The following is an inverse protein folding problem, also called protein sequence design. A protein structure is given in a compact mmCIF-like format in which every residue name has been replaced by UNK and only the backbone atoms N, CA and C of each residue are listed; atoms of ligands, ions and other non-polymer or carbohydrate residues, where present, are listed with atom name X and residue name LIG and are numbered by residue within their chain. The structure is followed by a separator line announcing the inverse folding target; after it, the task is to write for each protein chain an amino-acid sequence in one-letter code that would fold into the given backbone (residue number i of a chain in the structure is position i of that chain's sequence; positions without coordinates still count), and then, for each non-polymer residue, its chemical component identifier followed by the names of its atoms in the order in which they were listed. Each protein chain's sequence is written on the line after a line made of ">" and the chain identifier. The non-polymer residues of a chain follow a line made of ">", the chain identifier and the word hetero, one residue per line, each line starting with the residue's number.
data_IF_667774915216
#
_entry.id   IF_667774915216
#
_cell.length_a   1.000
_cell.length_b   1.000
_cell.length_c   1.000
_cell.angle_alpha   90.00
_cell.angle_beta   90.00
_cell.angle_gamma   90.00
#
_symmetry.space_group_name_H-M   'P 1'
#
loop_
_entity.id
_entity.type
_entity.pdbx_description
1 polymer ?
#
# COMPACT_ATOMS: atom_id res chain seq x y z
N UNK A 1 13.82 -8.49 5.42
CA UNK A 1 12.57 -8.67 4.02
C UNK A 1 11.19 -8.90 4.99
N UNK A 2 10.11 -8.12 4.48
CA UNK A 2 9.03 -7.60 4.98
C UNK A 2 7.82 -8.16 4.87
N UNK A 3 8.17 -8.58 3.18
CA UNK A 3 7.21 -9.83 2.40
C UNK A 3 6.98 -11.19 3.45
N UNK A 4 8.38 -12.11 3.68
CA UNK A 4 8.34 -13.18 4.18
C UNK A 4 7.18 -13.50 5.17
N UNK A 5 7.50 -12.72 6.54
CA UNK A 5 6.08 -13.03 7.26
C UNK A 5 5.17 -12.88 6.83
N UNK A 6 4.45 -12.53 6.15
CA UNK A 6 3.19 -12.34 5.24
C UNK A 6 2.76 -13.57 4.59
N UNK A 7 3.89 -14.40 4.19
CA UNK A 7 3.71 -15.29 3.34
C UNK A 7 3.80 -16.41 4.35
N UNK A 8 4.76 -16.23 5.50
CA UNK A 8 4.54 -17.69 6.24
C UNK A 8 2.90 -17.26 6.75
N UNK A 9 2.48 -16.14 7.72
CA UNK A 9 0.88 -15.93 8.13
C UNK A 9 -0.12 -16.50 7.49
N UNK A 10 0.05 -16.46 5.69
CA UNK A 10 -0.56 -16.98 4.83
C UNK A 10 -0.71 -18.56 4.70
N UNK A 11 0.65 -19.13 4.99
CA UNK A 11 0.59 -20.79 4.72
C UNK A 11 -0.30 -21.22 6.15
N UNK A 12 0.63 -20.64 7.43
CA UNK A 12 0.55 -21.17 9.00
C UNK A 12 -1.70 -21.03 9.13
N UNK A 13 -2.19 -20.10 8.86
CA UNK A 13 -3.31 -20.33 8.31
C UNK A 13 -4.00 -20.73 7.66
N UNK A 14 -3.87 -21.23 6.12
CA UNK A 14 -4.01 -22.43 5.70
C UNK A 14 -3.56 -23.62 6.27
N UNK A 15 -2.98 -23.85 7.11
CA UNK A 15 -2.27 -25.60 7.54
C UNK A 15 -3.25 -24.74 8.64
N UNK A 16 -3.68 -24.32 9.54
CA UNK A 16 -4.28 -24.46 10.34
C UNK A 16 -6.28 -24.61 9.66
N UNK A 17 -6.59 -23.89 9.11
CA UNK A 17 -7.67 -24.07 8.39
C UNK A 17 -7.70 -25.96 7.98
N UNK A 18 -6.81 -26.03 7.31
CA UNK A 18 -7.05 -27.77 6.72
C UNK A 18 -6.85 -28.69 7.58
N UNK A 19 -6.30 -28.78 9.11
CA UNK A 19 -5.99 -29.20 10.34
C UNK A 19 -7.71 -29.43 11.45
N UNK A 20 -8.24 -27.95 11.38
CA UNK A 20 -8.70 -27.62 12.23
C UNK A 20 -10.46 -28.24 11.45
N UNK A 21 -10.62 -27.53 10.05
CA UNK A 21 -12.15 -27.47 9.58
C UNK A 21 -11.77 -28.81 8.40
N UNK A 22 -10.96 -29.25 8.46
CA UNK A 22 -10.78 -30.05 6.98
C UNK A 22 -10.62 -29.23 5.41
N UNK A 23 -9.99 -27.80 5.63
CA UNK A 23 -9.96 -26.76 4.54
C UNK A 23 -11.34 -25.81 4.65
N UNK A 24 -11.61 -25.11 3.29
CA UNK A 24 -12.92 -24.11 3.38
C UNK A 24 -13.66 -25.42 2.13
N UNK A 25 -14.79 -25.16 2.96
CA UNK A 25 -15.82 -26.52 2.14
C UNK A 25 -15.65 -27.44 1.85
N UNK A 26 -14.36 -28.19 2.40
CA UNK A 26 -14.04 -29.77 2.44
C UNK A 26 -12.64 -29.75 1.43
N UNK A 27 -12.55 -28.75 0.72
CA UNK A 27 -11.51 -28.52 0.03
C UNK A 27 -9.86 -28.27 0.48
N UNK A 28 -9.04 -28.77 0.09
CA UNK A 28 -7.63 -27.94 0.57
C UNK A 28 -6.92 -27.12 -0.47
N UNK A 29 -6.18 -26.00 0.32
CA UNK A 29 -6.23 -24.82 0.01
C UNK A 29 -4.52 -25.23 -0.69
N UNK A 30 -4.28 -24.97 -2.14
CA UNK A 30 -2.36 -24.62 -2.41
C UNK A 30 -2.45 -23.26 -2.17
N UNK A 31 -1.29 -23.19 -1.60
CA UNK A 31 -0.85 -21.67 -1.46
C UNK A 31 0.44 -21.84 -2.67
N UNK A 32 0.32 -21.05 -3.68
CA UNK A 32 1.66 -20.96 -4.67
C UNK A 32 2.34 -19.78 -3.85
N UNK A 33 3.98 -19.57 -3.94
CA UNK A 33 4.57 -18.07 -3.75
C UNK A 33 5.53 -18.28 -4.47
N UNK A 34 5.55 -16.56 -4.95
CA UNK A 34 6.83 -16.09 -6.12
C UNK A 34 7.08 -15.09 -5.50
N UNK A 35 8.74 -15.06 -5.03
CA UNK A 35 9.12 -13.92 -4.45
C UNK A 35 9.70 -12.65 -6.00
N UNK A 36 9.46 -11.68 -5.43
CA UNK A 36 9.29 -10.95 -6.61
C UNK A 36 10.53 -9.58 -6.23
N UNK A 37 10.96 -10.20 -5.11
CA UNK A 37 11.77 -8.78 -4.62
C UNK A 37 11.50 -7.08 -4.60
N UNK A 38 10.06 -7.02 -4.87
CA UNK A 38 9.60 -6.08 -4.73
C UNK A 38 9.65 -5.56 -6.21
N UNK A 39 9.99 -6.25 -6.82
CA UNK A 39 9.88 -5.69 -8.53
C UNK A 39 8.83 -5.78 -9.21
N UNK A 40 8.09 -5.18 -10.44
CA UNK A 40 7.10 -4.97 -10.57
C UNK A 40 6.95 -6.06 -11.40
N UNK A 41 8.41 -5.83 -12.72
CA UNK A 41 8.09 -7.00 -14.15
C UNK A 41 8.50 -8.50 -13.38
N UNK A 42 8.86 -8.77 -12.31
CA UNK A 42 9.12 -10.11 -11.90
C UNK A 42 7.59 -10.36 -11.63
N UNK A 43 7.08 -9.57 -10.16
CA UNK A 43 5.52 -9.84 -10.32
C UNK A 43 4.86 -9.90 -11.33
N UNK A 44 4.75 -9.47 -12.50
CA UNK A 44 4.29 -10.09 -14.07
C UNK A 44 4.05 -11.08 -13.95
N UNK A 45 5.76 -11.51 -14.41
CA UNK A 45 6.29 -12.44 -14.56
C UNK A 45 5.90 -14.10 -13.59
N UNK A 46 6.07 -13.55 -12.37
CA UNK A 46 5.07 -14.66 -11.57
C UNK A 46 3.87 -15.20 -11.25
N UNK A 47 2.86 -14.02 -12.37
CA UNK A 47 1.41 -13.63 -12.66
C UNK A 47 1.14 -14.95 -13.91
N UNK A 48 1.98 -14.36 -14.87
CA UNK A 48 1.73 -15.33 -16.07
C UNK A 48 2.59 -16.48 -16.05
N UNK A 49 3.22 -17.01 -15.23
CA UNK A 49 4.00 -18.43 -15.17
C UNK A 49 3.08 -19.12 -14.17
N UNK A 50 2.41 -18.52 -13.22
CA UNK A 50 0.91 -19.45 -12.57
C UNK A 50 -0.26 -19.30 -12.74
N UNK A 51 -0.61 -18.29 -13.65
CA UNK A 51 -1.90 -18.44 -13.86
C UNK A 51 -3.03 -19.58 -14.85
N UNK A 52 -2.34 -20.28 -15.22
CA UNK A 52 -2.45 -21.46 -15.80
C UNK A 52 -2.80 -22.70 -14.84
N UNK A 53 -1.98 -22.52 -13.95
CA UNK A 53 -2.12 -23.34 -12.25
C UNK A 53 -3.47 -23.77 -11.87
N UNK A 54 -4.58 -23.22 -12.38
CA UNK A 54 -5.70 -23.10 -11.69
C UNK A 54 -6.05 -22.05 -10.64
N UNK A 55 -5.19 -21.14 -10.56
CA UNK A 55 -5.28 -19.81 -9.43
C UNK A 55 -6.32 -19.37 -9.46
N UNK A 56 -7.30 -19.22 -8.49
CA UNK A 56 -8.18 -18.37 -7.86
C UNK A 56 -7.96 -17.19 -7.39
N UNK A 57 -7.00 -16.79 -7.22
CA UNK A 57 -6.77 -15.21 -6.34
C UNK A 57 -5.45 -15.25 -6.34
N UNK A 58 -4.77 -13.93 -6.76
CA UNK A 58 -3.64 -13.71 -6.60
C UNK A 58 -3.36 -12.34 -5.31
N UNK A 59 -2.61 -12.64 -4.56
CA UNK A 59 -2.62 -11.71 -3.12
C UNK A 59 -0.97 -11.03 -3.52
N UNK A 60 -0.82 -10.28 -4.25
CA UNK A 60 0.66 -9.13 -4.50
C UNK A 60 0.39 -8.42 -3.09
N UNK A 61 1.87 -8.30 -2.58
CA UNK A 61 2.07 -7.48 -1.70
C UNK A 61 3.11 -6.20 -2.36
N UNK A 62 2.26 -5.94 -2.94
CA UNK A 62 2.66 -4.64 -3.66
C UNK A 62 2.22 -3.63 -4.35
N UNK A 63 1.70 -2.67 -4.62
CA UNK A 63 0.85 -1.46 -5.20
C UNK A 63 1.35 -1.23 -6.67
N UNK A 64 2.55 -1.25 -6.65
CA UNK A 64 2.62 -1.51 -8.09
C UNK A 64 2.74 -2.81 -8.78
N UNK A 65 2.98 -3.71 -8.03
CA UNK A 65 2.34 -5.00 -8.99
C UNK A 65 1.19 -5.49 -9.44
N UNK A 66 0.09 -4.64 -8.03
CA UNK A 66 -1.48 -4.59 -8.26
C UNK A 66 -1.47 -4.41 -9.64
N UNK A 67 -0.74 -2.80 -9.58
CA UNK A 67 -1.89 -2.14 -10.72
C UNK A 67 -1.45 -2.74 -11.93
N UNK A 68 -0.41 -3.17 -12.32
CA UNK A 68 0.20 -3.71 -13.62
C UNK A 68 -0.79 -5.42 -13.82
N UNK A 69 -1.09 -5.99 -12.82
CA UNK A 69 -2.10 -7.22 -12.46
C UNK A 69 -3.32 -6.91 -12.84
N UNK A 70 -3.86 -5.67 -12.51
CA UNK A 70 -5.14 -5.43 -12.68
C UNK A 70 -6.19 -5.56 -14.29
N UNK A 71 -5.21 -5.05 -15.41
CA UNK A 71 -5.88 -5.57 -16.77
C UNK A 71 -5.65 -6.42 -16.58
N UNK A 72 -4.73 -7.75 -16.68
CA UNK A 72 -4.37 -9.10 -16.23
C UNK A 72 -5.88 -9.60 -16.18
N UNK A 73 -5.56 -9.90 -14.79
CA UNK A 73 -6.29 -10.46 -14.18
C UNK A 73 -7.85 -10.45 -14.28
N UNK A 74 -8.24 -8.95 -15.03
CA UNK A 74 -9.43 -8.93 -15.08
C UNK A 74 -10.00 -9.63 -16.39
N UNK A 75 -8.83 -9.34 -17.39
CA UNK A 75 -8.97 -10.18 -18.55
C UNK A 75 -9.34 -11.64 -18.61
N UNK A 76 -8.48 -12.43 -17.75
CA UNK A 76 -8.20 -13.58 -17.25
C UNK A 76 -9.73 -14.13 -16.21
N UNK A 77 -10.50 -13.30 -15.81
CA UNK A 77 -11.15 -13.61 -14.66
C UNK A 77 -10.50 -14.13 -13.14
N UNK A 78 -9.30 -13.69 -12.54
CA UNK A 78 -9.14 -13.87 -11.82
C UNK A 78 -9.13 -12.97 -10.72
N UNK A 79 -9.63 -13.22 -9.33
CA UNK A 79 -9.69 -12.21 -8.37
C UNK A 79 -8.68 -11.81 -7.70
N UNK A 80 -8.14 -10.47 -7.76
CA UNK A 80 -7.06 -9.95 -6.44
C UNK A 80 -7.31 -9.34 -5.05
N UNK A 81 -6.59 -9.95 -4.65
CA UNK A 81 -6.63 -9.56 -3.11
C UNK A 81 -5.80 -8.75 -2.61
N UNK A 82 -5.77 -7.36 -2.31
CA UNK A 82 -4.86 -6.70 -2.28
C UNK A 82 -5.01 -6.03 -0.79
N UNK A 83 -3.96 -6.03 -0.07
CA UNK A 83 -4.00 -6.14 1.47
C UNK A 83 -4.62 -4.43 2.00
N UNK A 84 -5.87 -3.89 1.51
CA UNK A 84 -5.71 -2.76 2.18
C UNK A 84 -5.36 -1.88 1.62
N UNK A 85 -3.89 -1.96 0.89
CA UNK A 85 -3.10 -0.58 0.00
C UNK A 85 -3.36 -1.38 -1.38
N UNK A 86 -2.81 -1.83 -2.37
CA UNK A 86 -2.67 -1.65 -3.42
C UNK A 86 -3.40 -0.03 -4.34
N UNK A 87 -4.12 -0.83 -5.35
CA UNK A 87 -4.59 0.83 -6.18
C UNK A 87 -6.11 0.98 -5.28
N UNK A 88 -5.78 2.22 -4.58
CA UNK A 88 -7.01 2.89 -3.83
C UNK A 88 -8.35 3.09 -4.79
N UNK A 89 -8.17 3.58 -5.84
CA UNK A 89 -9.18 3.46 -6.72
C UNK A 89 -10.34 2.51 -6.71
N UNK A 90 -9.85 1.35 -6.79
CA UNK A 90 -10.01 -0.07 -6.53
C UNK A 90 -11.15 -0.71 -6.05
N UNK A 91 -11.75 0.46 -4.60
CA UNK A 91 -12.86 0.93 -4.04
C UNK A 91 -13.92 0.61 -4.91
N UNK A 92 -13.74 0.93 -6.38
CA UNK A 92 -14.93 1.25 -7.10
C UNK A 92 -15.30 -0.25 -7.97
N UNK A 93 -16.21 -1.04 -6.86
CA UNK A 93 -15.92 -2.29 -7.17
C UNK A 93 -16.71 -2.37 -9.36
N UNK A 94 -17.60 -1.23 -9.15
CA UNK A 94 -18.50 -1.18 -10.79
C UNK A 94 -17.34 -1.28 -12.13
N UNK A 95 -16.14 -0.68 -11.43
CA UNK A 95 -15.09 -0.18 -12.51
C UNK A 95 -13.82 -1.52 -12.49
N UNK A 96 -14.04 -2.09 -10.91
CA UNK A 96 -12.76 -2.89 -10.58
C UNK A 96 -13.14 -4.33 -9.83
N UNK A 97 -14.05 -4.52 -10.65
CA UNK A 97 -15.08 -6.00 -10.49
C UNK A 97 -14.49 -6.97 -9.90
N UNK A 98 -13.17 -7.60 -10.01
CA UNK A 98 -12.14 -8.28 -9.33
C UNK A 98 -11.05 -8.34 -8.42
N UNK A 99 -11.25 -6.58 -7.85
CA UNK A 99 -9.85 -6.48 -7.22
C UNK A 99 -10.77 -6.22 -5.74
N UNK A 100 -9.88 -6.65 -5.04
CA UNK A 100 -10.18 -6.75 -3.47
C UNK A 100 -9.67 -5.98 -2.68
N UNK A 101 -9.42 -5.08 -1.95
CA UNK A 101 -8.79 -4.28 -0.87
C UNK A 101 -9.60 -4.67 0.57
N UNK A 102 -8.65 -4.94 1.27
CA UNK A 102 -9.10 -5.18 2.71
C UNK A 102 -8.12 -4.89 3.36
N UNK A 103 -8.42 -4.26 4.64
CA UNK A 103 -9.55 -3.75 5.62
C UNK A 103 -9.54 -2.54 5.12
N UNK A 104 -8.79 -1.55 4.27
CA UNK A 104 -8.86 0.05 4.46
C UNK A 104 -8.13 0.59 3.18
N UNK A 105 -7.88 2.05 3.10
CA UNK A 105 -7.05 1.78 1.84
C UNK A 105 -6.45 3.73 2.50
N UNK A 106 -4.95 3.40 1.62
CA UNK A 106 -4.44 4.77 1.69
C UNK A 106 -5.37 6.23 1.38
N UNK A 107 -6.26 6.16 0.72
CA UNK A 107 -6.84 7.82 0.92
C UNK A 107 -7.51 7.92 2.29
N UNK A 108 -8.02 6.85 2.78
CA UNK A 108 -8.56 6.25 4.31
C UNK A 108 -7.60 7.12 5.22
N UNK A 109 -6.56 6.21 4.76
CA UNK A 109 -5.05 6.32 5.87
C UNK A 109 -4.96 8.29 6.07
N UNK A 110 -4.80 8.45 4.98
CA UNK A 110 -4.35 10.13 4.62
C UNK A 110 -5.37 10.99 5.21
N UNK A 111 -6.95 10.66 4.97
CA UNK A 111 -8.08 11.25 5.60
C UNK A 111 -7.72 11.13 7.20
N UNK A 112 -7.63 10.23 7.57
CA UNK A 112 -7.80 9.77 9.28
C UNK A 112 -6.01 10.68 9.51
N UNK A 113 -5.24 10.54 8.96
CA UNK A 113 -3.88 11.89 9.68
C UNK A 113 -4.37 12.86 9.61
N UNK A 114 -4.95 13.54 8.66
CA UNK A 114 -5.41 14.77 8.73
C UNK A 114 -6.00 15.21 9.68
N UNK A 115 -7.53 13.88 9.80
CA UNK A 115 -8.77 14.28 10.58
C UNK A 115 -7.49 14.22 11.97
N UNK A 116 -7.00 13.66 12.55
CA UNK A 116 -6.15 13.50 13.85
C UNK A 116 -5.55 15.19 14.31
N UNK A 117 -5.10 15.51 13.20
CA UNK A 117 -4.44 17.10 12.77
C UNK A 117 -5.00 18.32 13.18
N UNK A 118 -6.63 18.14 12.72
CA UNK A 118 -7.87 18.94 13.40
C UNK A 118 -8.17 18.40 14.25
N UNK A 119 -8.47 17.07 15.18
CA UNK A 119 -8.78 16.84 16.41
C UNK A 119 -7.72 17.80 17.14
N UNK A 120 -6.43 17.41 17.49
CA UNK A 120 -5.59 18.06 18.09
C UNK A 120 -5.19 19.41 18.06
N UNK A 121 -5.61 19.89 17.06
CA UNK A 121 -6.09 21.57 16.77
C UNK A 121 -7.16 22.17 16.97
N UNK A 122 -7.99 21.94 18.15
CA UNK A 122 -9.03 21.97 18.08
C UNK A 122 -9.87 22.57 16.45
N UNK A 123 -9.91 21.85 15.98
CA UNK A 123 -11.07 21.75 14.50
C UNK A 123 -9.93 23.07 13.11
N UNK A 124 -8.66 23.59 13.27
CA UNK A 124 -8.68 24.02 12.49
C UNK A 124 -7.14 23.78 12.65
N UNK A 125 -6.36 23.59 11.39
CA UNK A 125 -4.65 23.69 11.04
C UNK A 125 -4.63 24.67 9.52
N UNK A 126 -5.38 25.78 9.30
CA UNK A 126 -5.33 26.51 8.18
C UNK A 126 -3.84 27.60 8.72
N UNK A 127 -2.95 27.78 7.94
CA UNK A 127 -1.72 28.25 7.91
C UNK A 127 -0.68 27.60 8.42
N UNK A 128 -0.92 25.99 8.49
CA UNK A 128 -0.35 25.24 9.34
C UNK A 128 0.84 24.68 8.16
N UNK A 129 1.54 24.17 8.43
CA UNK A 129 2.83 23.42 7.10
C UNK A 129 3.07 22.11 7.75
N UNK A 130 2.45 21.07 6.50
CA UNK A 130 2.62 19.79 6.91
C UNK A 130 3.43 18.72 5.76
N UNK A 131 4.58 18.74 6.10
CA UNK A 131 5.50 17.59 5.17
C UNK A 131 4.92 16.28 4.96
N UNK A 132 5.23 15.58 3.62
CA UNK A 132 4.80 14.02 3.28
C UNK A 132 5.97 14.04 2.69
N UNK A 133 6.82 12.85 3.92
CA UNK A 133 7.96 12.37 3.19
C UNK A 133 7.77 10.98 3.07
N UNK A 134 7.79 10.54 1.36
CA UNK A 134 7.22 8.88 1.24
C UNK A 134 8.09 8.58 0.11
N UNK A 135 7.82 7.53 0.02
CA UNK A 135 8.48 6.42 -0.57
C UNK A 135 8.24 6.74 -2.09
N UNK A 136 9.26 7.39 -3.27
CA UNK A 136 8.90 7.23 -3.80
C UNK A 136 8.51 6.12 -5.03
N UNK A 137 7.55 5.65 -5.04
CA UNK A 137 6.72 4.31 -5.24
C UNK A 137 5.08 4.31 -5.83
N UNK A 138 4.62 3.67 -6.73
CA UNK A 138 3.11 3.53 -6.40
C UNK A 138 2.45 3.46 -5.48
N UNK A 139 3.23 3.17 -4.30
CA UNK A 139 2.56 2.83 -2.40
C UNK A 139 2.97 4.41 -2.27
N UNK A 140 3.75 4.89 -2.13
CA UNK A 140 3.81 6.35 -1.78
C UNK A 140 3.33 7.53 -2.11
N UNK A 141 2.94 7.02 -3.73
CA UNK A 141 2.04 8.50 -4.11
C UNK A 141 0.60 8.14 -4.16
N UNK A 142 0.20 7.44 -3.59
CA UNK A 142 -1.33 6.96 -3.59
C UNK A 142 -1.94 8.04 -2.89
N UNK A 143 -1.52 8.36 -1.28
CA UNK A 143 -2.06 9.48 -0.37
C UNK A 143 -2.14 10.78 -0.98
N UNK A 144 -1.00 11.73 -2.13
CA UNK A 144 -0.87 12.62 -2.63
C UNK A 144 -2.43 13.51 -2.58
N UNK A 145 -2.97 12.93 -3.80
CA UNK A 145 -3.86 13.95 -4.08
C UNK A 145 -4.59 14.01 -3.01
N UNK A 146 -5.63 12.84 -2.22
CA UNK A 146 -6.34 13.07 -1.09
C UNK A 146 -5.15 14.44 0.32
N UNK A 147 -4.30 14.59 -0.18
CA UNK A 147 -3.55 15.55 0.69
C UNK A 147 -3.64 16.46 0.48
N UNK A 148 -3.27 16.43 -1.22
CA UNK A 148 -3.29 18.01 -1.68
C UNK A 148 -5.06 18.71 -1.42
N UNK A 149 -6.24 17.78 -2.19
CA UNK A 149 -7.57 18.23 -1.58
C UNK A 149 -7.77 18.52 -0.10
N UNK A 150 -7.44 17.57 0.48
CA UNK A 150 -7.27 18.31 2.02
C UNK A 150 -6.76 19.71 2.85
N UNK A 151 -5.46 19.94 1.56
CA UNK A 151 -4.92 20.99 1.69
C UNK A 151 -5.71 22.46 1.49
N UNK A 152 -6.09 22.24 0.12
CA UNK A 152 -7.31 23.40 -0.74
C UNK A 152 -8.65 23.18 0.72
N UNK A 153 -8.94 22.46 1.16
CA UNK A 153 -9.81 22.38 1.76
C UNK A 153 -10.04 23.15 3.86
N UNK A 154 -8.63 22.65 3.57
CA UNK A 154 -8.40 23.29 5.70
C UNK A 154 -7.16 24.51 5.75
N UNK A 155 -7.10 24.67 4.26
CA UNK A 155 -6.17 25.78 4.23
C UNK A 155 -4.84 25.65 4.75
N UNK A 156 -3.96 24.45 5.18
CA UNK A 156 -2.68 23.86 5.07
C UNK A 156 -1.59 23.97 3.87
N UNK A 157 -0.26 24.31 4.43
CA UNK A 157 0.74 24.42 3.26
C UNK A 157 0.64 22.42 3.69
N UNK A 158 1.30 21.91 2.25
CA UNK A 158 1.71 20.79 1.82
C UNK A 158 3.43 20.84 1.28
N UNK A 159 4.06 20.17 1.22
CA UNK A 159 5.17 20.24 0.79
C UNK A 159 5.44 18.39 0.79
N UNK A 160 5.85 18.06 -0.43
CA UNK A 160 6.17 16.64 -1.09
C UNK A 160 7.42 16.05 -1.04
N UNK A 161 8.09 15.55 -0.64
CA UNK A 161 9.52 14.75 0.08
C UNK A 161 9.39 13.33 -0.29
N UNK A 162 9.85 13.21 -1.58
CA UNK A 162 10.01 11.64 -2.03
C UNK A 162 11.46 11.41 -2.12
N UNK A 163 11.45 10.23 -1.18
CA UNK A 163 12.57 9.61 -0.83
C UNK A 163 12.52 8.09 -1.70
N UNK A 164 13.56 8.01 -2.94
CA UNK A 164 13.76 7.04 -3.55
C UNK A 164 14.08 5.28 -2.90
N UNK A 165 13.52 4.18 -3.77
CA UNK A 165 13.72 2.99 -3.48
C UNK A 165 15.53 2.37 -3.14
N UNK A 166 16.41 2.01 -2.14
CA UNK A 166 15.21 1.56 -0.75
C UNK A 166 14.88 2.27 -0.13
N UNK A 167 15.17 3.47 -0.22
CA UNK A 167 14.96 4.70 0.95
C UNK A 167 15.70 4.92 1.99
N UNK A 168 17.13 4.14 1.98
CA UNK A 168 18.58 4.83 2.72
C UNK A 168 19.23 6.30 2.80
N UNK A 169 19.01 7.04 1.40
CA UNK A 169 19.46 8.07 0.64
C UNK A 169 18.06 8.87 1.01
N UNK A 170 18.14 9.20 2.55
CA UNK A 170 17.21 10.63 3.01
C UNK A 170 18.11 11.91 3.48
N UNK A 171 19.00 12.03 3.31
CA UNK A 171 20.11 13.22 3.93
C UNK A 171 19.30 14.49 3.40
N UNK A 172 19.05 15.06 2.41
CA UNK A 172 18.32 15.91 1.59
C UNK A 172 16.79 16.45 1.77
N UNK A 173 15.87 15.31 2.31
CA UNK A 173 14.64 15.55 2.82
C UNK A 173 15.04 15.91 4.31
N UNK A 174 15.45 15.44 5.11
CA UNK A 174 15.71 15.78 6.30
C UNK A 174 16.37 17.20 6.90
N UNK A 175 17.30 17.54 5.73
CA UNK A 175 17.72 19.08 5.78
C UNK A 175 17.01 19.68 5.33
N UNK A 176 15.89 19.80 4.62
CA UNK A 176 14.56 20.09 3.97
C UNK A 176 13.94 20.70 5.03
N UNK A 177 13.44 19.62 5.62
CA UNK A 177 12.52 19.39 6.79
C UNK A 177 13.19 20.62 7.61
N UNK A 178 14.80 20.41 8.35
CA UNK A 178 15.12 21.35 9.24
C UNK A 178 15.09 22.99 8.71
N UNK A 179 15.58 23.43 7.92
CA UNK A 179 15.15 24.90 6.81
C UNK A 179 14.14 25.14 6.84
N UNK A 180 12.55 24.32 6.70
CA UNK A 180 11.44 24.93 6.61
C UNK A 180 11.35 24.30 7.59
N UNK A 181 10.86 23.42 8.72
CA UNK A 181 10.38 24.21 9.64
C UNK A 181 8.56 23.58 9.75
N UNK A 182 8.04 22.35 9.16
CA UNK A 182 6.69 22.18 9.23
C UNK A 182 5.93 21.89 10.83
N UNK A 183 5.35 21.93 10.73
CA UNK A 183 4.20 22.17 12.29
C UNK A 183 4.07 20.17 12.30
N UNK A 184 4.00 19.59 10.84
CA UNK A 184 3.69 18.14 10.85
C UNK A 184 4.48 17.38 10.00
N UNK A 185 5.05 16.62 10.23
CA UNK A 185 5.96 15.55 9.34
C UNK A 185 4.88 14.02 9.22
N UNK A 186 4.53 13.70 8.27
CA UNK A 186 3.59 12.96 7.47
C UNK A 186 4.83 11.95 7.30
N UNK A 187 4.83 10.65 7.86
CA UNK A 187 6.09 9.75 7.54
C UNK A 187 4.85 8.34 6.55
N UNK A 188 5.13 8.38 5.51
CA UNK A 188 4.91 7.63 4.56
C UNK A 188 5.61 6.75 3.87
N UNK A 189 6.06 5.79 4.86
CA UNK A 189 7.73 4.70 4.24
C UNK A 189 7.45 3.96 4.15
N UNK A 190 8.44 2.96 3.74
CA UNK A 190 8.13 1.34 3.36
C UNK A 190 9.78 0.59 3.95
N UNK A 191 9.98 -0.15 4.69
CA UNK A 191 10.79 -1.33 4.90
C UNK A 191 11.91 -0.44 5.56
N UNK A 192 13.27 -0.26 5.42
CA UNK A 192 14.21 0.35 5.51
C UNK A 192 14.17 1.82 5.68
N UNK A 193 13.34 2.53 4.40
CA UNK A 193 13.25 3.92 5.00
C UNK A 193 12.82 4.18 6.30
N UNK A 194 12.05 3.40 6.84
CA UNK A 194 11.17 3.63 8.61
C UNK A 194 12.22 3.59 9.20
N UNK A 195 13.23 2.69 9.45
CA UNK A 195 14.14 2.55 10.14
C UNK A 195 15.33 3.59 10.06
N UNK A 196 16.01 4.44 8.90
CA UNK A 196 16.85 5.53 8.93
C UNK A 196 16.16 6.91 9.12
N UNK A 197 14.58 6.64 8.96
CA UNK A 197 14.15 8.11 9.12
C UNK A 197 14.13 8.74 10.64
N UNK A 198 14.64 7.40 11.91
CA UNK A 198 14.49 7.47 13.50
C UNK A 198 16.37 8.09 13.61
#
# INVERSE_FOLDING_TARGET
>A
NNGIPFADGYTDYFTLLQERDGGIGGESINFIECETGYNTEKGVECYESTKSQGVLAYAPLSTGITYQLIPKATADGIAIHSMGYGRTSAKNGEVFRNIFNFPANYWDGASVAIKHLLDVNGGDISGKKVALVYHNSAYGKEPIRTLEVLAEKHGYELSLLPVDHPGQEQKSQWLQIRRDRPDYVLMWGWGVMNQVAI
#
